data_IF_054845447282
#
_entry.id   IF_054845447282
#
_cell.length_a   1.000
_cell.length_b   1.000
_cell.length_c   1.000
_cell.angle_alpha   90.00
_cell.angle_beta   90.00
_cell.angle_gamma   90.00
#
_symmetry.space_group_name_H-M   'P 1'
#
loop_
_entity.id
_entity.type
_entity.pdbx_description
1 polymer ?
#
# COMPACT_ATOMS: atom_id res chain seq x y z
N UNK A 1 -17.50 -10.81 4.62
CA UNK A 1 -15.80 -10.73 5.44
C UNK A 1 -15.22 -9.17 4.85
N UNK A 2 -15.07 -8.76 5.99
CA UNK A 2 -14.22 -7.81 5.86
C UNK A 2 -12.90 -7.83 5.37
N UNK A 3 -13.04 -7.34 4.11
CA UNK A 3 -11.63 -7.25 3.55
C UNK A 3 -10.92 -6.15 3.24
N UNK A 4 -10.09 -5.76 2.54
CA UNK A 4 -8.97 -4.65 1.89
C UNK A 4 -8.05 -5.61 1.40
N UNK A 5 -8.17 -4.91 0.19
CA UNK A 5 -7.24 -5.37 -0.94
C UNK A 5 -5.69 -4.42 -1.10
N UNK A 6 -4.79 -4.64 -0.55
CA UNK A 6 -3.54 -4.07 -1.10
C UNK A 6 -2.96 -4.33 -1.93
N UNK A 7 -2.85 -3.34 -3.21
CA UNK A 7 -2.16 -3.53 -4.42
C UNK A 7 -0.50 -2.62 -4.61
N UNK A 8 0.69 -3.36 -4.23
CA UNK A 8 1.68 -2.44 -3.59
C UNK A 8 2.33 -2.08 -5.12
N UNK A 9 2.88 -1.04 -5.41
CA UNK A 9 3.98 -1.19 -6.30
C UNK A 9 5.07 -2.26 -6.26
N UNK A 10 6.54 -2.17 -6.89
CA UNK A 10 7.74 -3.21 -6.88
C UNK A 10 8.18 -3.26 -5.56
N UNK A 11 7.61 -4.25 -4.69
CA UNK A 11 7.82 -4.43 -3.10
C UNK A 11 9.95 -4.58 -3.85
N UNK A 12 10.58 -3.82 -2.84
CA UNK A 12 12.24 -3.85 -2.54
C UNK A 12 12.31 -3.57 -1.00
N UNK A 13 13.78 -4.04 -0.70
CA UNK A 13 14.20 -4.04 0.30
C UNK A 13 14.77 -2.41 1.19
N UNK A 14 13.82 -1.68 1.56
CA UNK A 14 14.02 -0.12 1.63
C UNK A 14 13.76 -0.27 2.70
N UNK A 15 14.46 0.69 3.69
CA UNK A 15 14.42 1.89 5.11
C UNK A 15 12.66 1.83 5.12
N UNK A 16 11.94 2.05 6.24
CA UNK A 16 10.92 2.22 6.49
C UNK A 16 10.88 3.94 6.59
N UNK A 17 10.38 4.16 5.35
CA UNK A 17 10.09 5.83 5.09
C UNK A 17 8.96 6.87 5.72
N UNK A 18 7.48 5.79 6.33
CA UNK A 18 6.42 6.48 6.28
C UNK A 18 5.70 7.65 5.40
N UNK A 19 6.02 7.47 4.42
CA UNK A 19 5.92 7.97 3.23
C UNK A 19 4.95 7.82 2.15
N UNK A 20 3.99 7.34 1.96
CA UNK A 20 3.46 5.86 0.87
C UNK A 20 2.24 7.31 0.05
N UNK A 21 2.29 7.14 -1.46
CA UNK A 21 1.36 8.01 -2.16
C UNK A 21 -0.30 6.56 -1.90
N UNK A 22 -1.28 6.86 -1.72
CA UNK A 22 -2.01 6.12 -1.89
C UNK A 22 -3.72 6.48 -3.12
N UNK A 23 -3.78 5.56 -3.59
CA UNK A 23 -4.98 5.69 -4.97
C UNK A 23 -5.17 4.33 -5.73
N UNK A 24 -5.75 4.74 -6.10
CA UNK A 24 -6.69 3.68 -7.33
C UNK A 24 -5.97 3.60 -8.75
N UNK A 25 -5.37 4.53 -8.63
CA UNK A 25 -4.26 4.77 -9.98
C UNK A 25 -2.72 4.07 -9.49
N UNK A 26 -2.13 4.22 -8.25
CA UNK A 26 -0.95 3.59 -7.44
C UNK A 26 -0.59 2.57 -7.53
N UNK A 27 0.40 2.07 -7.98
CA UNK A 27 1.00 0.68 -7.95
C UNK A 27 0.22 -0.09 -9.51
N UNK A 28 0.17 0.58 -10.42
CA UNK A 28 -0.40 0.45 -12.18
C UNK A 28 0.62 -0.22 -12.63
N UNK A 29 0.37 -1.43 -12.58
CA UNK A 29 1.36 -2.37 -13.77
C UNK A 29 2.58 -1.75 -14.86
N UNK A 30 1.37 -1.05 -15.58
CA UNK A 30 2.42 -0.39 -16.88
C UNK A 30 3.14 1.13 -16.06
N UNK A 31 3.34 1.50 -15.06
CA UNK A 31 4.11 2.75 -14.35
C UNK A 31 4.19 2.43 -12.86
N UNK A 32 4.90 1.22 -12.80
CA UNK A 32 4.97 0.38 -11.75
C UNK A 32 6.44 1.10 -10.49
N UNK A 33 5.51 2.20 -9.56
CA UNK A 33 6.82 2.80 -8.80
C UNK A 33 7.06 1.82 -7.96
N UNK A 34 8.45 2.15 -7.14
CA UNK A 34 8.92 1.24 -6.02
C UNK A 34 8.21 1.19 -4.29
N UNK A 35 7.68 0.47 -3.74
CA UNK A 35 7.40 0.19 -2.60
C UNK A 35 8.79 -0.33 -1.46
N UNK A 36 8.93 0.21 -0.23
CA UNK A 36 9.57 -0.51 0.69
C UNK A 36 8.37 -1.37 0.94
N UNK A 37 8.86 -2.67 1.88
CA UNK A 37 8.43 -3.88 2.64
C UNK A 37 8.17 -3.44 3.62
N UNK A 38 9.05 -2.59 4.48
CA UNK A 38 8.61 -1.85 5.57
C UNK A 38 7.20 -1.04 5.83
N UNK A 39 7.02 -0.12 4.13
CA UNK A 39 6.59 0.84 4.29
C UNK A 39 4.89 0.10 4.22
N UNK A 40 5.01 -1.11 3.47
CA UNK A 40 3.30 -1.80 3.04
C UNK A 40 3.25 -2.57 4.29
N UNK A 41 3.74 -3.20 5.35
CA UNK A 41 3.60 -3.14 6.41
C UNK A 41 2.91 -2.02 7.71
N UNK A 42 3.68 -1.07 7.72
CA UNK A 42 3.12 0.27 8.18
C UNK A 42 1.74 0.56 8.00
N UNK A 43 1.36 0.37 6.64
CA UNK A 43 0.30 0.38 5.76
C UNK A 43 -0.95 -0.54 6.35
N UNK A 44 -0.35 -1.63 6.25
CA UNK A 44 -1.14 -3.07 6.04
C UNK A 44 -1.64 -2.62 8.32
N UNK A 45 -0.86 -2.46 9.33
CA UNK A 45 -1.19 -2.38 10.17
C UNK A 45 -2.20 -1.27 10.96
N UNK A 46 -1.89 0.03 10.17
CA UNK A 46 -2.76 1.38 10.59
C UNK A 46 -4.10 0.70 9.91
N UNK A 47 -3.96 0.26 8.87
CA UNK A 47 -4.97 0.15 8.18
C UNK A 47 -6.42 -0.81 9.07
N UNK A 48 -5.47 -2.39 9.76
CA UNK A 48 -6.44 -3.10 10.22
C UNK A 48 -6.95 -2.54 11.73
N UNK A 49 -6.29 -1.14 12.23
CA UNK A 49 -7.03 -0.63 13.06
C UNK A 49 -8.25 0.27 12.31
N UNK A 50 -7.90 1.44 11.50
CA UNK A 50 -8.13 2.37 11.31
C UNK A 50 -9.59 2.05 10.22
N UNK A 51 -9.87 0.69 9.26
CA UNK A 51 -11.08 0.12 8.47
C UNK A 51 -10.86 1.14 7.52
N UNK A 52 -9.88 2.10 6.96
CA UNK A 52 -10.41 3.15 6.06
C UNK A 52 -10.78 2.71 4.48
N UNK A 53 -10.04 1.57 4.54
CA UNK A 53 -10.45 0.64 2.93
C UNK A 53 -11.12 -0.40 3.16
N UNK A 54 -12.38 -0.27 4.27
CA UNK A 54 -12.78 -1.85 4.22
C UNK A 54 -14.03 -1.88 2.56
N UNK A 55 -13.66 -2.86 2.50
CA UNK A 55 -14.36 -3.29 1.04
C UNK A 55 -14.29 -2.52 -0.20
N UNK A 56 -12.27 -2.54 0.23
CA UNK A 56 -12.00 -1.67 -1.50
C UNK A 56 -10.35 -1.93 -1.41
N UNK A 57 -9.95 -1.85 -2.34
CA UNK A 57 -8.41 -2.19 -3.11
C UNK A 57 -7.92 -0.68 -3.27
N UNK A 58 -6.81 -1.12 -2.54
CA UNK A 58 -6.04 0.34 -2.42
C UNK A 58 -4.61 -0.07 -3.40
N UNK A 59 -4.23 0.82 -4.20
CA UNK A 59 -2.77 1.07 -4.37
C UNK A 59 -2.05 1.89 -3.63
N UNK A 60 -0.71 1.46 -3.75
CA UNK A 60 0.09 2.09 -2.32
C UNK A 60 1.75 2.00 -3.30
N UNK A 61 2.56 3.36 -3.28
CA UNK A 61 3.16 3.61 -3.37
C UNK A 61 4.57 4.39 -2.72
N UNK A 62 5.76 4.63 -3.23
CA UNK A 62 6.55 5.79 -2.57
C UNK A 62 6.83 7.11 -3.08
#
# INVERSE_FOLDING_TARGET
LDWTIVRPGQLFNGKKRRKYKLGPKEGHYIFTKFISRADVADFILREAEQKKYLNKAVGITN
#
